data_IF_349030186511
#
_entry.id   IF_349030186511
#
_cell.length_a   1.000
_cell.length_b   1.000
_cell.length_c   1.000
_cell.angle_alpha   90.00
_cell.angle_beta   90.00
_cell.angle_gamma   90.00
#
_symmetry.space_group_name_H-M   'P 1'
#
loop_
_entity.id
_entity.type
_entity.pdbx_description
1 polymer ?
#
# COMPACT_ATOMS: atom_id res chain seq x y z
N UNK A 1 5.71 -42.88 14.31
CA UNK A 1 5.52 -41.73 14.45
C UNK A 1 6.20 -40.13 13.83
N UNK A 2 6.15 -39.88 13.23
CA UNK A 2 7.20 -39.02 12.37
C UNK A 2 6.26 -37.31 12.75
N UNK A 3 7.12 -36.86 13.32
CA UNK A 3 7.06 -35.38 13.76
C UNK A 3 7.60 -34.80 12.54
N UNK A 4 6.50 -33.84 12.09
CA UNK A 4 7.16 -32.96 11.03
C UNK A 4 7.29 -31.54 11.48
N UNK A 5 8.23 -31.30 11.18
CA UNK A 5 9.03 -29.84 12.46
C UNK A 5 8.53 -28.47 11.43
N UNK A 6 8.21 -28.93 9.78
CA UNK A 6 8.70 -27.94 8.79
C UNK A 6 7.71 -26.99 8.88
N UNK A 7 6.61 -26.64 9.83
CA UNK A 7 5.46 -25.73 9.87
C UNK A 7 5.65 -24.55 10.51
N UNK A 8 6.42 -24.20 12.24
CA UNK A 8 6.37 -23.06 12.59
C UNK A 8 7.25 -22.58 12.38
N UNK A 9 8.56 -22.77 11.67
CA UNK A 9 9.42 -21.83 11.41
C UNK A 9 9.23 -20.91 9.74
N UNK A 10 8.25 -21.53 9.06
CA UNK A 10 7.67 -20.77 8.04
C UNK A 10 6.74 -19.63 8.70
N UNK A 11 5.51 -20.25 9.29
CA UNK A 11 4.73 -19.19 9.68
C UNK A 11 5.29 -18.04 10.17
N UNK A 12 6.15 -18.04 11.18
CA UNK A 12 7.06 -17.24 11.77
C UNK A 12 7.32 -16.01 11.21
N UNK A 13 8.41 -16.52 10.07
CA UNK A 13 8.75 -15.76 9.34
C UNK A 13 8.01 -14.94 8.60
N UNK A 14 7.08 -15.36 7.94
CA UNK A 14 5.89 -14.70 7.22
C UNK A 14 4.80 -13.52 7.98
N UNK A 15 4.71 -13.99 9.25
CA UNK A 15 4.17 -12.71 10.08
C UNK A 15 5.17 -11.69 10.65
N UNK A 16 6.41 -12.10 10.77
CA UNK A 16 7.68 -11.40 10.64
C UNK A 16 7.78 -10.05 9.39
N UNK A 17 7.76 -10.88 7.82
CA UNK A 17 7.40 -10.08 7.03
C UNK A 17 6.15 -9.16 6.96
N UNK A 18 4.99 -9.84 7.28
CA UNK A 18 3.45 -9.15 7.60
C UNK A 18 4.11 -8.13 8.50
N UNK A 19 4.34 -8.18 9.73
CA UNK A 19 4.67 -6.68 10.71
C UNK A 19 5.23 -5.68 10.20
N UNK A 20 6.76 -6.28 9.41
CA UNK A 20 7.79 -5.02 8.58
C UNK A 20 6.75 -4.57 8.01
N UNK A 21 5.89 -5.01 6.96
CA UNK A 21 5.06 -4.92 5.61
C UNK A 21 4.12 -3.40 6.53
N UNK A 22 3.39 -3.76 7.72
CA UNK A 22 2.13 -2.94 8.11
C UNK A 22 3.07 -1.41 9.23
N UNK A 23 4.52 -1.91 9.44
CA UNK A 23 5.47 -0.72 10.21
C UNK A 23 5.64 0.18 8.68
N UNK A 24 5.88 -0.57 7.69
CA UNK A 24 6.48 0.63 6.42
C UNK A 24 5.04 1.18 5.93
N UNK A 25 3.85 0.37 5.80
CA UNK A 25 2.46 0.96 5.24
C UNK A 25 2.13 2.13 6.23
N UNK A 26 2.44 1.91 7.48
CA UNK A 26 1.55 2.91 8.83
C UNK A 26 2.87 4.12 8.14
N UNK A 27 4.14 4.13 8.01
CA UNK A 27 5.12 4.74 8.27
C UNK A 27 4.63 5.97 7.06
N UNK A 28 4.32 5.10 5.29
CA UNK A 28 4.00 5.95 4.26
C UNK A 28 2.86 6.19 3.93
N UNK A 29 1.56 6.41 4.74
CA UNK A 29 0.57 6.68 4.98
C UNK A 29 0.95 8.17 6.04
N UNK A 30 1.50 7.74 7.36
CA UNK A 30 1.56 9.05 7.94
C UNK A 30 2.64 9.93 6.94
N UNK A 31 3.43 9.91 6.49
CA UNK A 31 4.47 10.93 5.84
C UNK A 31 3.75 11.65 4.98
N UNK A 32 2.90 10.56 3.91
CA UNK A 32 1.89 11.78 3.31
C UNK A 32 1.29 12.30 3.47
N UNK A 33 0.39 12.07 4.48
CA UNK A 33 -0.57 12.85 5.02
C UNK A 33 0.25 14.15 5.79
N UNK A 34 1.19 14.16 6.71
CA UNK A 34 2.41 15.40 6.95
C UNK A 34 2.26 16.02 5.62
N UNK A 35 2.93 15.73 4.78
CA UNK A 35 3.01 15.90 3.48
C UNK A 35 2.02 17.38 2.60
N UNK A 36 0.86 16.36 2.52
CA UNK A 36 -0.48 16.91 2.28
C UNK A 36 -1.20 18.23 2.67
N UNK A 37 -0.41 18.43 4.14
CA UNK A 37 -1.34 19.20 4.98
C UNK A 37 -0.20 20.54 5.11
N UNK A 38 0.81 20.75 4.33
CA UNK A 38 1.76 21.78 4.05
C UNK A 38 0.61 22.76 3.08
N UNK A 39 -0.32 22.15 2.56
CA UNK A 39 -1.49 23.18 1.73
C UNK A 39 -2.59 23.95 2.16
N UNK A 40 -2.52 23.84 3.22
CA UNK A 40 -4.09 23.92 3.80
C UNK A 40 -4.66 23.35 4.59
N UNK A 41 -4.07 22.20 5.54
CA UNK A 41 -5.05 22.05 6.66
C UNK A 41 -6.19 21.49 6.61
N UNK A 42 -6.28 19.95 6.47
CA UNK A 42 -7.79 19.49 6.80
C UNK A 42 -7.21 17.81 7.48
N UNK A 43 -6.16 17.49 7.55
CA UNK A 43 -5.85 16.05 7.90
C UNK A 43 -4.72 15.62 8.74
N UNK A 44 -5.40 16.12 9.77
CA UNK A 44 -3.45 16.07 11.31
C UNK A 44 -4.40 14.68 12.14
N UNK A 45 -3.18 14.16 11.21
CA UNK A 45 -3.04 12.10 12.38
C UNK A 45 -1.49 12.10 12.69
N UNK A 46 -1.91 11.14 13.81
CA UNK A 46 -0.66 10.94 14.88
C UNK A 46 -0.52 9.82 14.47
N UNK A 47 1.09 9.10 14.56
CA UNK A 47 1.68 7.63 14.24
C UNK A 47 0.83 7.05 15.36
N UNK A 48 0.52 7.34 16.38
CA UNK A 48 -0.33 6.71 17.45
C UNK A 48 -1.49 6.21 16.84
N UNK A 49 -2.26 7.39 15.98
CA UNK A 49 -4.10 6.82 15.57
C UNK A 49 -3.16 5.49 14.47
N UNK A 50 -2.67 6.04 13.62
CA UNK A 50 -2.38 4.55 12.79
C UNK A 50 -1.80 3.26 13.52
N UNK A 51 -1.46 3.42 15.00
CA UNK A 51 -0.79 2.85 15.41
C UNK A 51 0.76 1.91 15.08
N UNK A 52 1.36 2.87 14.82
CA UNK A 52 2.58 3.21 14.66
C UNK A 52 3.33 3.29 15.40
N UNK A 53 4.66 2.50 15.45
CA UNK A 53 5.86 3.02 16.35
C UNK A 53 7.25 3.71 15.31
N UNK A 54 8.43 4.01 15.87
CA UNK A 54 9.70 4.33 15.76
C UNK A 54 9.84 2.88 14.41
N UNK A 55 10.30 3.66 13.17
CA UNK A 55 11.26 3.09 12.05
C UNK A 55 12.21 2.35 12.64
N UNK A 56 12.79 1.26 12.55
CA UNK A 56 14.31 0.30 13.28
C UNK A 56 15.25 1.42 11.71
N UNK A 57 16.56 1.61 11.98
CA UNK A 57 17.26 2.05 10.87
C UNK A 57 17.42 1.21 9.35
N UNK A 58 16.85 0.23 9.43
CA UNK A 58 16.89 -0.72 8.56
C UNK A 58 15.54 -0.54 7.76
N UNK A 59 14.84 0.01 8.80
CA UNK A 59 13.07 0.15 7.89
C UNK A 59 13.21 1.73 7.34
N UNK A 60 14.08 2.55 7.84
CA UNK A 60 14.33 3.71 7.51
C UNK A 60 14.44 4.16 6.11
N UNK A 61 15.51 3.33 5.89
CA UNK A 61 15.71 3.44 4.18
C UNK A 61 14.71 2.87 3.15
N UNK A 62 14.58 1.57 3.71
CA UNK A 62 12.71 0.95 3.09
C UNK A 62 11.52 2.33 2.72
N UNK A 63 11.46 2.71 3.82
CA UNK A 63 10.55 3.63 4.38
C UNK A 63 10.69 4.79 3.50
N UNK A 64 12.07 5.82 3.33
CA UNK A 64 12.23 6.56 2.52
C UNK A 64 12.24 6.39 0.83
N UNK A 65 12.94 4.47 0.63
CA UNK A 65 12.44 4.47 -0.87
C UNK A 65 10.98 4.36 -1.30
N UNK A 66 10.02 3.81 -0.56
CA UNK A 66 9.12 3.89 -0.64
C UNK A 66 7.89 5.39 -0.89
N UNK A 67 8.51 6.76 -0.48
CA UNK A 67 7.89 7.71 0.23
C UNK A 67 8.77 8.60 -1.49
N UNK A 68 10.03 8.02 -2.10
CA UNK A 68 10.38 8.60 -3.54
C UNK A 68 9.15 7.90 -4.74
N UNK A 69 8.74 7.07 -4.33
CA UNK A 69 7.59 6.18 -5.55
C UNK A 69 6.40 7.22 -5.34
N UNK A 70 6.03 7.39 -4.32
CA UNK A 70 4.82 7.91 -3.71
C UNK A 70 5.02 9.36 -4.28
N UNK A 71 6.01 10.25 -4.47
CA UNK A 71 6.18 11.36 -4.86
C UNK A 71 6.30 11.54 -6.35
N UNK A 72 6.19 10.49 -7.38
CA UNK A 72 6.49 10.09 -8.33
C UNK A 72 5.08 9.71 -8.54
N UNK A 73 4.23 9.19 -8.15
CA UNK A 73 3.08 8.70 -8.39
C UNK A 73 2.03 9.61 -8.35
N UNK A 74 1.83 10.77 -7.01
CA UNK A 74 1.81 11.84 -6.92
C UNK A 74 2.00 13.03 -8.15
N UNK A 75 2.66 12.79 -8.46
CA UNK A 75 2.99 13.78 -9.54
C UNK A 75 2.23 13.27 -10.95
N UNK A 76 1.80 11.97 -10.83
CA UNK A 76 1.19 11.57 -12.18
C UNK A 76 -0.49 11.91 -12.32
N UNK A 77 -0.32 13.48 -12.85
CA UNK A 77 -1.92 14.23 -12.62
C UNK A 77 -2.87 13.32 -13.18
N UNK A 78 -2.93 12.15 -14.26
CA UNK A 78 -4.20 11.39 -14.84
C UNK A 78 -4.20 10.39 -13.72
N UNK A 79 -3.66 9.71 -12.65
CA UNK A 79 -3.86 9.06 -11.65
C UNK A 79 -4.14 9.77 -10.73
N UNK A 80 -4.15 11.15 -10.58
CA UNK A 80 -4.84 11.89 -9.35
C UNK A 80 -6.24 11.96 -9.65
N UNK A 81 -6.23 12.38 -10.89
CA UNK A 81 -7.89 12.90 -11.59
C UNK A 81 -8.67 11.56 -11.05
N UNK A 82 -8.18 10.27 -11.26
CA UNK A 82 -8.96 9.11 -10.82
C UNK A 82 -9.03 8.58 -9.98
N UNK A 83 -8.19 9.34 -8.54
CA UNK A 83 -8.44 8.49 -7.07
C UNK A 83 -9.91 9.60 -6.53
N UNK A 84 -9.11 10.82 -6.96
CA UNK A 84 -10.06 11.88 -6.74
C UNK A 84 -11.63 12.19 -7.38
N UNK A 85 -11.94 10.94 -8.32
CA UNK A 85 -13.48 10.49 -8.61
C UNK A 85 -14.15 9.98 -7.11
N UNK A 86 -15.33 10.77 -7.16
CA UNK A 86 -16.45 10.73 -6.15
C UNK A 86 -16.70 9.09 -6.01
N UNK A 87 -16.82 8.19 -7.51
CA UNK A 87 -16.95 6.59 -6.90
C UNK A 87 -16.03 5.70 -6.37
N UNK A 88 -14.72 6.50 -5.77
CA UNK A 88 -13.79 5.69 -5.17
C UNK A 88 -14.32 6.19 -3.97
N UNK A 89 -15.29 5.26 -3.31
CA UNK A 89 -15.50 5.58 -1.73
C UNK A 89 -14.43 4.46 -0.64
N UNK A 90 -13.70 4.95 0.11
CA UNK A 90 -13.11 4.47 1.07
C UNK A 90 -13.88 3.22 2.03
N UNK A 91 -14.27 2.56 0.89
CA UNK A 91 -15.05 0.88 1.32
C UNK A 91 -14.48 -0.17 0.82
N UNK A 92 -14.81 -1.34 1.93
CA UNK A 92 -13.87 -2.50 1.68
C UNK A 92 -14.11 -3.16 0.20
N UNK A 93 -15.03 -2.88 -0.05
CA UNK A 93 -15.63 -3.35 -1.64
C UNK A 93 -14.63 -2.65 -3.01
N UNK A 94 -14.74 -1.52 -2.65
CA UNK A 94 -13.51 -0.61 -3.63
C UNK A 94 -11.86 -0.92 -3.46
N UNK A 95 -11.74 -1.05 -2.06
CA UNK A 95 -10.45 -1.40 -2.16
C UNK A 95 -9.85 -2.94 -2.27
N UNK A 96 -10.93 -4.09 -2.41
CA UNK A 96 -10.88 -5.21 -2.71
C UNK A 96 -10.94 -5.39 -4.12
N UNK A 97 -11.64 -4.70 -4.94
CA UNK A 97 -11.89 -4.46 -6.14
C UNK A 97 -10.48 -3.91 -7.15
N UNK A 98 -10.05 -3.39 -6.78
CA UNK A 98 -8.47 -2.78 -6.94
C UNK A 98 -7.24 -3.16 -6.40
N UNK A 99 -7.61 -4.30 -5.47
CA UNK A 99 -6.17 -4.95 -5.14
C UNK A 99 -6.44 -6.19 -6.28
N UNK A 100 -7.69 -6.87 -6.52
CA UNK A 100 -8.04 -8.14 -7.48
C UNK A 100 -6.94 -7.38 -8.58
N UNK A 101 -7.69 -6.21 -9.24
CA UNK A 101 -7.44 -5.83 -10.36
C UNK A 101 -5.76 -5.52 -10.69
N UNK A 102 -5.15 -5.25 -9.74
CA UNK A 102 -3.68 -5.23 -9.53
C UNK A 102 -3.01 -6.14 -9.98
N UNK A 103 -3.54 -7.80 -9.27
CA UNK A 103 -2.48 -8.54 -9.61
C UNK A 103 -3.31 -9.93 -10.10
N UNK A 104 -4.94 -9.49 -10.83
CA UNK A 104 -5.49 -10.06 -12.29
C UNK A 104 -4.71 -10.63 -13.09
N UNK A 105 -3.70 -10.48 -13.65
CA UNK A 105 -3.11 -11.50 -14.68
C UNK A 105 -1.67 -12.66 -13.88
N UNK A 106 -2.34 -12.30 -12.55
CA UNK A 106 -1.60 -13.64 -11.55
C UNK A 106 0.59 -12.74 -11.96
N UNK A 107 1.10 -12.11 -12.12
CA UNK A 107 1.88 -11.43 -11.86
C UNK A 107 2.54 -10.92 -10.88
N UNK A 108 3.36 -10.85 -10.02
CA UNK A 108 3.62 -10.38 -8.80
C UNK A 108 5.16 -9.54 -8.95
N UNK A 109 5.42 -8.25 -8.95
CA UNK A 109 6.54 -7.55 -8.82
C UNK A 109 6.40 -6.39 -7.52
N UNK A 110 7.50 -5.72 -7.45
CA UNK A 110 7.16 -4.69 -6.02
C UNK A 110 6.62 -3.21 -6.72
N UNK A 111 6.17 -3.21 -8.04
CA UNK A 111 5.70 -1.92 -8.56
C UNK A 111 4.58 -2.35 -8.06
N UNK A 112 3.75 -3.34 -8.42
CA UNK A 112 2.30 -3.61 -7.59
C UNK A 112 1.99 -3.92 -6.04
N UNK A 113 2.98 -4.43 -5.03
CA UNK A 113 2.90 -3.90 -4.04
C UNK A 113 2.81 -2.02 -3.63
N UNK A 114 3.61 -1.57 -4.51
CA UNK A 114 3.75 -0.32 -3.88
C UNK A 114 2.14 0.56 -4.39
N UNK A 115 1.60 -0.03 -5.48
CA UNK A 115 0.80 0.30 -6.19
C UNK A 115 -0.81 0.27 -4.78
N UNK A 116 -0.48 -1.30 -4.40
CA UNK A 116 -1.21 -1.57 -3.74
C UNK A 116 -1.26 -0.06 -2.10
N UNK A 117 0.29 -0.43 -1.99
CA UNK A 117 0.21 0.91 -0.66
C UNK A 117 -0.18 2.21 -1.02
N UNK A 118 0.24 2.34 -2.32
CA UNK A 118 -0.14 3.80 -2.44
C UNK A 118 -2.34 3.99 -2.84
N UNK A 119 -2.74 3.07 -3.09
CA UNK A 119 -4.05 3.13 -2.98
C UNK A 119 -4.79 3.62 -1.67
N UNK A 120 -4.15 2.37 -0.74
CA UNK A 120 -4.61 2.36 0.38
C UNK A 120 -4.30 3.64 1.39
N UNK A 121 -3.12 4.15 1.18
CA UNK A 121 -2.78 5.86 1.50
C UNK A 121 -3.93 6.57 1.06
N UNK A 122 -3.91 6.90 -0.32
CA UNK A 122 -4.79 7.49 -1.04
C UNK A 122 -6.98 7.45 -0.35
N UNK A 123 -6.94 6.20 -0.03
CA UNK A 123 -8.58 5.99 0.57
C UNK A 123 -8.41 6.58 2.02
N UNK A 124 -6.92 6.05 2.84
CA UNK A 124 -7.13 6.89 4.05
C UNK A 124 -7.22 8.58 3.87
N UNK A 125 -6.27 9.01 3.09
CA UNK A 125 -6.55 10.30 3.07
C UNK A 125 -7.87 10.84 2.45
N UNK A 126 -8.60 9.93 1.78
CA UNK A 126 -10.12 10.72 1.57
C UNK A 126 -11.05 9.81 2.28
N UNK A 127 -10.57 9.32 3.57
CA UNK A 127 -11.33 9.02 4.93
C UNK A 127 -11.07 10.29 5.49
N UNK A 128 -9.79 10.68 5.90
CA UNK A 128 -9.65 11.83 6.55
C UNK A 128 -10.33 13.17 5.81
N UNK A 129 -10.45 13.03 4.65
CA UNK A 129 -11.09 14.43 4.03
C UNK A 129 -12.71 14.44 4.54
N UNK A 130 -13.22 13.26 4.00
CA UNK A 130 -14.83 12.85 4.15
C UNK A 130 -14.87 12.90 5.72
N UNK A 131 -14.34 13.12 6.74
CA UNK A 131 -14.69 13.07 8.54
C UNK A 131 -15.02 11.77 8.97
N UNK A 132 -14.20 10.51 8.27
CA UNK A 132 -14.82 9.38 8.74
C UNK A 132 -13.73 8.66 9.33
N UNK A 133 -13.06 9.33 10.35
CA UNK A 133 -11.72 8.69 10.67
C UNK A 133 -11.66 7.69 11.42
N UNK A 134 -12.87 7.27 11.66
CA UNK A 134 -12.59 5.62 12.50
C UNK A 134 -12.48 4.32 11.27
N UNK A 135 -12.45 4.45 10.04
CA UNK A 135 -12.11 3.35 9.39
C UNK A 135 -10.61 3.53 8.52
N UNK A 136 -9.77 3.89 9.31
CA UNK A 136 -8.05 4.59 9.07
C UNK A 136 -7.57 3.15 9.09
N UNK A 137 -7.94 2.79 10.10
CA UNK A 137 -7.38 1.41 11.27
C UNK A 137 -7.74 0.10 10.24
N UNK A 138 -9.29 0.46 9.52
CA UNK A 138 -9.88 -0.67 8.89
C UNK A 138 -9.41 -1.06 7.35
N UNK A 139 -8.66 0.35 6.78
CA UNK A 139 -8.06 0.33 5.64
C UNK A 139 -6.69 -0.62 5.87
N UNK A 140 -6.18 -0.21 6.68
CA UNK A 140 -4.59 -0.48 7.55
C UNK A 140 -4.67 -1.92 6.93
N UNK A 141 -5.86 -2.50 8.05
CA UNK A 141 -6.39 -4.14 7.90
C UNK A 141 -6.29 -4.90 6.86
N UNK A 142 -7.27 -4.01 5.80
CA UNK A 142 -7.60 -5.07 4.81
C UNK A 142 -6.14 -5.09 3.87
N UNK A 143 -5.56 -3.94 3.87
CA UNK A 143 -4.08 -4.37 3.47
C UNK A 143 -3.64 -4.98 3.77
N UNK A 144 -3.34 -5.44 4.99
CA UNK A 144 -2.58 -6.69 5.50
C UNK A 144 -3.12 -7.74 5.31
N UNK A 145 -4.35 -8.22 5.76
CA UNK A 145 -5.23 -9.24 5.45
C UNK A 145 -4.99 -10.03 3.75
N UNK A 146 -5.00 -8.41 2.73
CA UNK A 146 -4.43 -9.17 1.54
C UNK A 146 -3.10 -9.19 1.19
N UNK A 147 -2.50 -8.71 1.64
CA UNK A 147 -0.99 -9.19 1.48
C UNK A 147 -0.50 -10.40 2.07
N UNK A 148 -1.15 -10.83 3.87
CA UNK A 148 -1.08 -12.16 3.93
C UNK A 148 -1.69 -13.30 3.39
N UNK A 149 -3.29 -12.83 2.57
CA UNK A 149 -3.48 -14.07 2.04
C UNK A 149 -2.90 -14.10 0.04
N UNK A 150 -2.90 -13.27 -0.17
CA UNK A 150 -2.31 -13.55 -1.48
C UNK A 150 -0.69 -12.88 -1.82
N UNK A 151 -0.28 -12.34 -1.10
CA UNK A 151 1.37 -11.45 -1.67
C UNK A 151 2.35 -11.99 -0.71
N UNK A 152 1.73 -12.63 0.59
CA UNK A 152 3.12 -13.31 1.39
C UNK A 152 3.72 -13.89 0.90
N UNK A 153 3.51 -15.08 0.16
CA UNK A 153 4.39 -15.98 -0.30
C UNK A 153 5.68 -15.48 -1.29
N UNK A 154 5.07 -14.36 -1.96
CA UNK A 154 6.19 -14.10 -3.41
C UNK A 154 7.08 -13.37 -2.66
N UNK A 155 6.56 -11.99 -1.45
CA UNK A 155 7.67 -11.18 -0.46
C UNK A 155 8.40 -11.99 0.20
N UNK A 156 7.88 -13.23 0.56
CA UNK A 156 8.84 -14.32 1.00
C UNK A 156 10.05 -15.01 0.04
N UNK A 157 9.34 -14.94 -0.99
CA UNK A 157 10.48 -15.88 -2.18
C UNK A 157 11.49 -14.81 -2.72
N UNK A 158 11.15 -13.30 -2.60
CA UNK A 158 12.14 -12.67 -3.17
C UNK A 158 13.27 -12.14 -1.41
N UNK A 159 13.18 -13.09 -0.57
CA UNK A 159 14.02 -12.56 0.83
C UNK A 159 13.41 -11.82 1.82
N UNK A 160 11.98 -11.29 1.45
CA UNK A 160 11.37 -10.58 2.31
C UNK A 160 11.64 -8.97 1.61
N UNK A 161 11.34 -7.52 2.69
CA UNK A 161 10.80 -6.37 2.29
C UNK A 161 12.39 -5.39 1.42
N UNK A 162 13.76 -6.58 1.86
CA UNK A 162 15.12 -5.76 1.26
C UNK A 162 14.71 -6.21 0.13
N UNK A 163 14.14 -6.97 -0.61
CA UNK A 163 14.07 -7.10 -2.36
C UNK A 163 13.55 -6.11 -2.74
N UNK A 164 13.14 -4.61 -2.08
CA UNK A 164 12.90 -4.38 -2.95
C UNK A 164 13.87 -3.10 -3.75
N UNK A 165 14.49 -3.16 -2.87
CA UNK A 165 16.03 -2.73 -2.97
C UNK A 165 16.68 -2.96 -4.43
N UNK A 166 16.96 -3.66 -4.31
CA UNK A 166 17.25 -3.54 -5.92
C UNK A 166 16.62 -3.79 -7.34
N UNK A 167 15.68 -3.21 -6.78
CA UNK A 167 14.61 -3.13 -8.08
C UNK A 167 14.39 -1.16 -7.91
N UNK A 168 14.73 -0.27 -6.96
CA UNK A 168 15.10 1.19 -6.91
C UNK A 168 16.35 2.08 -8.41
N UNK A 169 16.04 2.86 -8.70
CA UNK A 169 17.29 3.45 -9.67
C UNK A 169 16.52 3.12 -11.15
N UNK A 170 15.59 1.91 -11.58
CA UNK A 170 15.22 1.72 -12.63
C UNK A 170 13.92 3.00 -13.05
N UNK A 171 14.10 3.16 -14.15
CA UNK A 171 13.30 4.02 -14.67
C UNK A 171 11.45 3.37 -14.55
N UNK A 172 11.05 2.12 -14.49
CA UNK A 172 9.88 1.99 -13.64
C UNK A 172 8.71 2.51 -13.12
N UNK A 173 9.23 3.53 -12.47
CA UNK A 173 8.14 4.15 -11.46
C UNK A 173 6.96 4.68 -12.17
N UNK A 174 7.55 5.83 -13.06
CA UNK A 174 6.84 6.24 -13.95
C UNK A 174 5.50 5.33 -14.89
N UNK A 175 6.13 3.50 -14.96
CA UNK A 175 5.23 2.51 -15.72
C UNK A 175 4.24 2.35 -14.55
N UNK A 176 4.74 2.35 -13.15
CA UNK A 176 3.58 2.39 -12.55
C UNK A 176 2.56 2.78 -11.97
N UNK A 177 3.02 4.22 -12.25
CA UNK A 177 2.03 5.45 -12.44
C UNK A 177 1.00 5.14 -13.68
N UNK A 178 1.30 4.95 -15.11
CA UNK A 178 0.50 4.41 -16.08
C UNK A 178 0.12 3.28 -15.30
N UNK A 179 -0.03 2.34 -15.35
CA UNK A 179 -0.23 0.68 -14.60
C UNK A 179 -1.43 0.74 -13.68
N UNK A 180 -1.12 1.81 -12.56
CA UNK A 180 -2.30 2.10 -11.44
C UNK A 180 -3.15 3.10 -12.12
N UNK A 181 -2.86 3.69 -13.02
CA UNK A 181 -4.19 4.43 -13.50
C UNK A 181 -5.15 3.63 -14.82
N UNK A 182 -4.47 3.22 -15.26
CA UNK A 182 -4.81 1.77 -16.10
C UNK A 182 -5.81 0.90 -15.59
N UNK A 183 -5.46 0.71 -13.99
CA UNK A 183 -6.06 -0.34 -13.35
C UNK A 183 -7.25 0.80 -13.04
N UNK A 184 -7.09 1.82 -12.13
CA UNK A 184 -8.40 2.35 -11.85
C UNK A 184 -9.43 2.83 -12.86
N UNK A 185 -8.73 3.40 -14.07
CA UNK A 185 -9.61 3.10 -15.38
C UNK A 185 -10.77 2.06 -15.23
N UNK A 186 -10.13 1.06 -15.48
CA UNK A 186 -11.10 -0.34 -15.62
C UNK A 186 -12.21 -0.74 -14.45
N UNK A 187 -11.50 -0.20 -13.29
CA UNK A 187 -12.77 -0.36 -11.83
C UNK A 187 -13.71 0.67 -12.28
N UNK A 188 -13.22 1.72 -12.54
CA UNK A 188 -14.18 2.92 -12.69
C UNK A 188 -15.15 2.87 -13.75
N UNK A 189 -14.75 2.23 -14.72
CA UNK A 189 -15.81 1.74 -16.32
C UNK A 189 -16.83 0.56 -15.54
N UNK A 190 -16.35 -0.56 -14.95
CA UNK A 190 -16.61 -1.62 -14.38
C UNK A 190 -18.04 -1.08 -13.90
N UNK A 191 -18.12 0.54 -13.01
CA UNK A 191 -18.43 0.61 -11.69
C UNK A 191 -20.03 1.75 -12.39
N UNK A 192 -19.14 2.24 -13.64
CA UNK A 192 -20.58 3.28 -14.47
C UNK A 192 -21.16 2.46 -15.13
N UNK A 193 -20.85 1.07 -15.92
CA UNK A 193 -22.26 0.08 -16.52
C UNK A 193 -22.81 0.13 -15.53
#
# INVERSE_FOLDING_TARGET
>A
MASNPGGGDQGNAKEQILEVGAVLLKNFIYERIQKHDGDGGKAVVTRQQLGGGELSDDHKRLAHCLQQIGDELDANAELQSMIDDSSLSPTKEIFMKVAFEIFSDGRFNWGRVVALFYFACRLVIKALVTHIPDIIRTIISWTLDYLREYVINWISEQGGWEGIRSHFGTPTWQTVGVFLAGVLTTVLVIRKM
#
